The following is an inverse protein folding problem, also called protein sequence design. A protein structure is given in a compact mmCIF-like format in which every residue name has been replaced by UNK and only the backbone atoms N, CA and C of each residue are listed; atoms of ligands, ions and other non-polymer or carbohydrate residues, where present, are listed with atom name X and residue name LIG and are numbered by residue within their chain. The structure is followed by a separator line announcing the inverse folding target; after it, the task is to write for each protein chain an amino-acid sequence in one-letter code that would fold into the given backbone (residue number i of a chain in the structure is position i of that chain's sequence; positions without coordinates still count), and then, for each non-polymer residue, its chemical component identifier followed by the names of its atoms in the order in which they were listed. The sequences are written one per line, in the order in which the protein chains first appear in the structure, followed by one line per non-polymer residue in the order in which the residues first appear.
data_IF_553739832850
#
_entry.id   IF_553739832850
#
_cell.length_a   1.000
_cell.length_b   1.000
_cell.length_c   1.000
_cell.angle_alpha   90.00
_cell.angle_beta   90.00
_cell.angle_gamma   90.00
#
_symmetry.space_group_name_H-M   'P 1'
#
loop_
_entity.id
_entity.type
_entity.pdbx_description
1 polymer ?
#
# COMPACT_ATOMS: atom_id res chain seq x y z
N UNK A 1 -31.27 13.36 10.82
CA UNK A 1 -30.68 11.56 10.85
C UNK A 1 -31.49 10.99 9.28
N UNK A 2 -30.63 11.14 7.91
CA UNK A 2 -31.29 10.39 6.98
C UNK A 2 -30.47 9.46 7.00
N UNK A 3 -30.72 8.28 7.12
CA UNK A 3 -30.16 6.83 7.01
C UNK A 3 -30.39 7.24 5.52
N UNK A 4 -29.58 7.16 4.79
CA UNK A 4 -29.34 7.05 3.21
C UNK A 4 -28.83 5.55 2.98
N UNK A 5 -29.63 5.01 2.19
CA UNK A 5 -29.62 3.60 1.78
C UNK A 5 -28.30 3.34 1.78
N UNK A 6 -27.64 2.46 2.03
CA UNK A 6 -25.82 2.26 1.71
C UNK A 6 -26.05 1.73 0.74
N UNK A 7 -25.39 2.91 -0.36
CA UNK A 7 -24.72 3.05 -1.68
C UNK A 7 -23.77 1.69 -1.63
N UNK A 8 -24.05 0.47 -2.47
CA UNK A 8 -23.42 -0.29 -3.07
C UNK A 8 -21.96 0.45 -3.07
N UNK A 9 -21.78 1.21 -3.64
CA UNK A 9 -20.33 2.10 -3.45
C UNK A 9 -19.38 2.30 -2.65
N UNK A 10 -20.43 2.64 -1.37
CA UNK A 10 -19.35 2.91 0.03
C UNK A 10 -19.06 1.51 0.54
N UNK A 11 -20.07 0.39 0.31
CA UNK A 11 -19.43 -0.77 0.84
C UNK A 11 -18.07 -1.54 -0.07
N UNK A 12 -18.47 -1.15 -1.38
CA UNK A 12 -17.38 -1.38 -1.74
C UNK A 12 -15.83 -0.85 -1.35
N UNK A 13 -16.14 1.00 -1.54
CA UNK A 13 -15.02 1.55 -0.45
C UNK A 13 -14.34 1.06 0.63
N UNK A 14 -15.51 0.69 1.81
CA UNK A 14 -14.98 0.30 2.89
C UNK A 14 -14.44 -0.64 2.74
N UNK A 15 -14.94 -1.79 1.87
CA UNK A 15 -13.87 -3.30 1.74
C UNK A 15 -12.72 -3.14 1.37
N UNK A 16 -12.22 -1.97 0.44
CA UNK A 16 -11.31 -1.76 0.25
C UNK A 16 -10.33 -1.44 0.89
N UNK A 17 -10.72 -0.46 1.48
CA UNK A 17 -9.99 0.13 2.94
C UNK A 17 -9.84 -0.50 4.05
N UNK A 18 -10.52 -1.87 4.46
CA UNK A 18 -10.09 -2.84 5.12
C UNK A 18 -9.08 -3.89 4.27
N UNK A 19 -8.66 -4.38 3.04
CA UNK A 19 -8.11 -4.52 2.54
C UNK A 19 -6.68 -4.02 2.66
N UNK A 20 -6.86 -2.59 2.38
CA UNK A 20 -5.32 -1.69 2.28
C UNK A 20 -5.08 -1.81 3.94
N UNK A 21 -6.01 -1.77 5.10
CA UNK A 21 -5.49 -1.46 6.45
C UNK A 21 -4.82 -2.99 6.48
N UNK A 22 -5.35 -4.16 5.93
CA UNK A 22 -4.97 -5.34 6.38
C UNK A 22 -3.41 -5.86 5.94
N UNK A 23 -3.49 -5.68 4.49
CA UNK A 23 -2.18 -5.21 3.85
C UNK A 23 -1.28 -4.71 4.20
N UNK A 24 -1.12 -3.37 4.68
CA UNK A 24 -0.66 -2.57 5.30
C UNK A 24 0.38 -2.93 6.66
N UNK A 25 -0.82 -4.04 7.18
CA UNK A 25 -0.39 -4.01 8.75
C UNK A 25 1.08 -5.14 8.64
N UNK A 26 0.94 -5.80 7.27
CA UNK A 26 1.92 -7.11 7.31
C UNK A 26 3.09 -6.44 6.78
N UNK A 27 3.45 -5.50 6.59
CA UNK A 27 4.54 -4.51 5.81
C UNK A 27 5.76 -4.82 6.41
N UNK A 28 5.74 -5.41 7.96
CA UNK A 28 6.96 -5.82 7.97
C UNK A 28 7.14 -7.41 8.66
N UNK A 29 6.64 -8.18 7.75
CA UNK A 29 6.28 -9.88 7.73
C UNK A 29 5.68 -9.69 9.04
N UNK A 30 5.63 -9.03 10.36
CA UNK A 30 4.95 -9.17 11.51
C UNK A 30 3.79 -8.04 11.59
N UNK A 31 2.84 -8.92 12.14
CA UNK A 31 1.32 -7.97 12.35
C UNK A 31 1.60 -6.40 13.04
N UNK A 32 2.07 -5.21 12.57
CA UNK A 32 2.11 -3.91 13.03
C UNK A 32 1.35 -2.45 12.73
N UNK A 33 1.19 -1.79 13.65
CA UNK A 33 -0.32 -1.02 13.48
C UNK A 33 0.38 0.35 12.20
N UNK A 34 1.32 0.04 10.96
CA UNK A 34 1.17 1.01 10.42
C UNK A 34 0.36 1.32 9.65
N UNK A 35 -0.73 0.78 9.50
CA UNK A 35 -1.97 0.90 8.51
C UNK A 35 -2.59 1.90 9.52
N UNK A 36 -2.13 2.21 10.59
CA UNK A 36 -2.66 3.85 11.12
C UNK A 36 -2.56 4.88 10.43
N UNK A 37 -1.18 5.03 10.02
CA UNK A 37 -1.52 5.84 9.00
C UNK A 37 -1.81 6.34 7.70
N UNK A 38 -2.57 5.40 7.58
CA UNK A 38 -3.90 5.22 6.20
C UNK A 38 -4.80 5.77 7.06
N UNK A 39 -5.26 5.48 7.99
CA UNK A 39 -6.21 5.97 8.52
C UNK A 39 -6.59 7.51 9.13
N UNK A 40 -5.06 8.24 9.29
CA UNK A 40 -5.38 9.13 9.54
C UNK A 40 -5.47 9.85 8.30
N UNK A 41 -5.14 9.66 7.50
CA UNK A 41 -5.16 9.67 5.79
C UNK A 41 -6.48 9.93 5.69
N UNK A 42 -7.38 9.13 6.07
CA UNK A 42 -9.00 8.34 5.20
C UNK A 42 -9.82 9.54 6.17
N UNK A 43 -9.02 9.82 7.71
CA UNK A 43 -10.24 10.84 8.30
C UNK A 43 -9.77 12.57 7.93
N UNK A 44 -8.41 12.59 7.45
CA UNK A 44 -8.43 14.05 6.65
C UNK A 44 -9.44 13.97 5.89
N UNK A 45 -9.56 13.43 4.44
CA UNK A 45 -10.35 13.20 3.72
C UNK A 45 -11.81 13.57 3.94
N UNK A 46 -12.70 13.76 6.09
CA UNK A 46 -13.83 13.29 5.65
C UNK A 46 -14.44 12.17 5.89
N UNK A 47 -13.47 11.20 5.80
CA UNK A 47 -14.35 9.68 5.94
C UNK A 47 -14.84 9.14 7.53
N UNK A 48 -15.77 8.24 7.01
CA UNK A 48 -16.71 8.38 9.20
C UNK A 48 -15.91 7.99 10.03
N UNK A 49 -16.01 8.43 11.11
CA UNK A 49 -15.22 8.59 12.03
C UNK A 49 -15.12 7.16 12.89
N UNK A 50 -16.39 6.71 12.86
CA UNK A 50 -16.48 5.48 13.58
C UNK A 50 -16.03 4.20 12.71
N UNK A 51 -16.76 3.91 11.38
CA UNK A 51 -16.65 2.59 10.69
C UNK A 51 -15.22 2.79 10.14
N UNK A 52 -14.50 3.88 9.80
CA UNK A 52 -12.51 3.69 9.48
C UNK A 52 -11.92 3.18 10.42
N UNK A 53 -12.04 3.34 11.82
CA UNK A 53 -11.74 2.71 12.90
C UNK A 53 -11.62 1.75 13.22
N UNK A 54 -12.76 1.24 13.28
CA UNK A 54 -13.39 0.12 13.17
C UNK A 54 -12.98 -0.95 12.24
N UNK A 55 -12.72 -0.87 11.18
CA UNK A 55 -12.52 -1.68 10.22
C UNK A 55 -10.77 -1.61 10.13
N UNK A 56 -9.74 -0.97 10.82
CA UNK A 56 -8.69 -0.80 11.21
C UNK A 56 -8.89 -1.91 12.04
N UNK A 57 -9.08 -1.91 13.52
CA UNK A 57 -8.94 -2.61 14.73
C UNK A 57 -9.64 -4.08 13.82
N UNK A 58 -10.09 -4.18 13.46
CA UNK A 58 -10.65 -5.74 12.96
C UNK A 58 -9.17 -5.63 11.51
N UNK A 59 -8.93 -5.53 11.31
CA UNK A 59 -7.73 -5.33 10.05
C UNK A 59 -6.84 -6.36 11.31
N UNK A 60 -6.72 -6.57 11.85
CA UNK A 60 -5.66 -7.54 12.69
C UNK A 60 -6.22 -8.72 13.21
N UNK A 61 -7.65 -9.11 13.08
CA UNK A 61 -8.01 -10.27 13.35
C UNK A 61 -7.60 -11.39 12.28
N UNK A 62 -7.06 -11.31 10.63
CA UNK A 62 -6.99 -12.17 10.33
C UNK A 62 -5.00 -12.79 10.59
N UNK A 63 -4.44 -11.70 11.21
CA UNK A 63 -3.20 -12.61 11.90
C UNK A 63 -2.87 -12.75 13.28
N UNK A 64 -4.33 -13.18 14.01
CA UNK A 64 -4.56 -13.58 15.48
C UNK A 64 -3.57 -12.63 16.03
N UNK A 65 -3.02 -11.35 15.78
CA UNK A 65 -2.99 -10.33 15.91
C UNK A 65 -2.97 -9.72 17.42
N UNK A 66 -3.90 -10.05 18.44
CA UNK A 66 -4.97 -10.37 19.43
C UNK A 66 -4.08 -9.36 20.38
N UNK A 67 -2.56 -9.47 20.87
CA UNK A 67 -1.94 -8.82 21.94
C UNK A 67 -1.73 -7.30 21.41
N UNK A 68 -1.68 -6.95 20.23
CA UNK A 68 -1.90 -5.85 19.45
C UNK A 68 -3.01 -5.04 19.45
N UNK A 69 -3.79 -5.54 19.99
CA UNK A 69 -5.22 -4.59 19.46
C UNK A 69 -5.36 -3.54 20.50
N UNK A 70 -4.73 -3.97 21.58
CA UNK A 70 -4.89 -2.71 22.76
C UNK A 70 -3.89 -1.74 22.44
N UNK A 71 -2.63 -2.28 21.94
CA UNK A 71 -1.53 -0.77 21.16
C UNK A 71 -2.34 -0.19 19.85
N UNK A 72 -3.34 -0.80 19.24
CA UNK A 72 -3.65 -0.38 17.93
C UNK A 72 -5.18 0.36 18.48
N UNK A 73 -5.48 -0.08 19.67
CA UNK A 73 -6.68 0.94 19.55
C UNK A 73 -6.47 2.39 20.22
N UNK A 74 -5.37 2.69 20.30
CA UNK A 74 -4.97 3.93 21.02
C UNK A 74 -4.73 4.45 20.01
N UNK A 75 -3.96 4.64 19.06
CA UNK A 75 -4.09 5.37 17.99
C UNK A 75 -5.46 4.98 17.58
N UNK A 76 -6.30 4.58 17.16
CA UNK A 76 -7.99 4.53 17.30
C UNK A 76 -8.29 5.61 17.47
N UNK A 77 -8.50 5.75 19.19
CA UNK A 77 -9.02 6.47 19.93
C UNK A 77 -8.69 8.09 19.72
N UNK A 78 -7.29 7.83 19.35
CA UNK A 78 -6.57 9.08 19.42
C UNK A 78 -6.83 10.22 18.49
N UNK A 79 -7.12 9.51 17.12
CA UNK A 79 -7.81 10.07 16.16
C UNK A 79 -9.34 10.46 16.05
N UNK A 80 -9.84 9.36 16.57
CA UNK A 80 -11.71 9.56 16.94
C UNK A 80 -11.98 10.97 17.68
N UNK A 81 -10.82 11.50 18.27
CA UNK A 81 -10.94 12.68 19.64
C UNK A 81 -10.44 13.68 18.71
N UNK A 82 -9.34 14.06 18.07
CA UNK A 82 -8.89 14.68 17.58
C UNK A 82 -9.60 15.50 16.44
N UNK A 83 -10.00 14.20 15.70
CA UNK A 83 -10.94 14.45 14.22
C UNK A 83 -12.14 15.00 14.66
N UNK A 84 -12.87 14.29 15.77
CA UNK A 84 -14.52 14.78 16.23
C UNK A 84 -14.31 16.65 16.64
N UNK A 85 -13.20 16.98 17.19
CA UNK A 85 -12.75 18.17 17.42
C UNK A 85 -12.61 19.29 16.40
N UNK A 86 -11.56 18.43 15.36
CA UNK A 86 -11.22 19.32 14.18
C UNK A 86 -12.40 19.52 13.49
N UNK A 87 -13.24 18.84 13.30
CA UNK A 87 -14.76 18.97 12.64
C UNK A 87 -16.01 19.49 13.09
N UNK A 88 -15.73 19.71 14.92
CA UNK A 88 -16.64 20.80 15.21
C UNK A 88 -16.14 22.32 14.63
N UNK A 89 -14.93 22.52 14.55
CA UNK A 89 -14.17 23.59 14.44
C UNK A 89 -14.07 23.82 13.00
N UNK A 90 -15.03 23.25 12.49
CA UNK A 90 -14.43 23.48 10.74
C UNK A 90 -13.27 23.38 9.99
N UNK A 91 -12.32 22.98 10.90
CA UNK A 91 -10.79 23.13 10.69
C UNK A 91 -10.46 21.89 9.83
N UNK A 92 -9.42 21.87 8.93
CA UNK A 92 -8.08 20.44 9.10
C UNK A 92 -7.30 20.91 9.14
N UNK A 93 -6.61 19.34 9.84
CA UNK A 93 -5.51 19.84 10.62
C UNK A 93 -4.16 19.37 9.09
N UNK A 94 -3.40 20.64 8.84
CA UNK A 94 -2.36 20.61 7.79
C UNK A 94 -1.13 19.94 8.20
N UNK A 95 -0.23 20.61 8.89
CA UNK A 95 1.21 19.95 9.68
C UNK A 95 1.34 19.56 10.85
N UNK A 96 -0.08 19.26 11.63
CA UNK A 96 -0.02 18.70 13.11
C UNK A 96 -0.52 17.62 12.77
N UNK A 97 -1.12 16.91 11.82
CA UNK A 97 -1.20 15.56 11.69
C UNK A 97 0.02 14.79 11.81
N UNK A 98 0.99 15.05 11.50
CA UNK A 98 2.27 14.30 12.03
C UNK A 98 2.27 14.03 13.13
N UNK A 99 2.47 15.15 14.42
CA UNK A 99 2.36 15.28 15.73
C UNK A 99 1.51 14.26 16.46
N UNK A 100 -0.06 14.29 15.75
CA UNK A 100 -0.66 13.34 15.92
C UNK A 100 -0.52 12.31 15.66
N UNK A 101 0.18 12.15 14.49
CA UNK A 101 0.61 10.50 14.59
C UNK A 101 1.53 9.63 14.92
N UNK A 102 2.83 10.41 15.64
CA UNK A 102 3.36 10.76 16.48
C UNK A 102 3.17 10.46 18.01
N UNK A 103 2.19 11.32 18.26
CA UNK A 103 1.63 10.88 19.77
C UNK A 103 0.29 9.79 19.45
N UNK A 104 0.13 9.03 18.51
CA UNK A 104 -1.17 8.12 18.95
C UNK A 104 -0.08 6.47 18.48
N UNK A 105 1.14 6.95 18.26
CA UNK A 105 2.29 5.69 18.00
C UNK A 105 2.70 5.50 19.91
N UNK A 106 2.79 6.18 20.37
CA UNK A 106 3.08 6.42 21.96
C UNK A 106 2.67 5.18 23.12
N UNK A 107 1.32 4.51 22.82
CA UNK A 107 0.30 3.70 23.14
C UNK A 107 1.84 2.13 22.92
N UNK A 108 1.96 2.35 21.29
CA UNK A 108 2.36 1.00 20.80
C UNK A 108 3.68 1.14 21.10
N UNK A 109 4.62 1.76 21.63
CA UNK A 109 6.10 1.89 21.63
C UNK A 109 5.99 1.37 23.11
N UNK A 110 4.84 1.89 23.97
CA UNK A 110 5.24 1.20 25.61
C UNK A 110 4.87 0.27 26.12
N UNK A 111 3.56 -0.38 25.43
CA UNK A 111 2.69 -1.74 25.49
C UNK A 111 3.78 -2.92 25.12
N UNK A 112 4.04 -2.96 23.77
CA UNK A 112 5.25 -3.86 22.98
C UNK A 112 6.01 -4.70 23.73
N UNK A 113 6.06 -6.37 23.43
CA UNK A 113 7.02 -6.85 23.87
C UNK A 113 8.48 -6.30 22.68
N UNK A 114 8.60 -6.40 21.30
CA UNK A 114 9.71 -6.05 21.12
C UNK A 114 10.27 -5.24 21.21
N UNK A 115 11.52 -5.16 20.75
CA UNK A 115 12.83 -3.64 20.60
C UNK A 115 12.30 -2.31 20.40
N UNK A 116 12.21 -1.75 21.49
CA UNK A 116 11.92 -0.14 21.51
C UNK A 116 12.34 0.82 20.33
N UNK A 117 14.03 -0.04 19.83
CA UNK A 117 13.93 0.78 19.30
C UNK A 117 13.54 0.97 17.44
N UNK A 118 13.11 -0.66 16.88
CA UNK A 118 12.23 -0.88 16.23
C UNK A 118 10.72 0.31 15.97
N UNK A 119 10.34 0.05 16.96
CA UNK A 119 9.14 0.34 17.45
C UNK A 119 9.46 2.25 17.29
N UNK A 120 10.24 2.63 17.65
CA UNK A 120 10.12 4.18 17.56
C UNK A 120 10.85 4.19 15.73
N UNK A 121 11.67 3.67 15.25
CA UNK A 121 11.95 3.64 13.75
C UNK A 121 10.79 3.49 12.95
N UNK A 122 9.79 2.66 13.27
CA UNK A 122 8.64 2.00 12.55
C UNK A 122 7.12 3.66 12.86
N UNK A 123 7.62 4.05 13.79
CA UNK A 123 6.52 5.07 14.12
C UNK A 123 6.60 6.25 13.49
N UNK A 124 7.88 6.75 13.16
CA UNK A 124 8.78 7.88 12.44
C UNK A 124 7.98 7.43 10.91
N UNK A 125 8.66 6.35 10.45
CA UNK A 125 8.30 5.89 8.84
C UNK A 125 6.53 6.08 8.84
N UNK A 126 5.82 5.50 9.92
CA UNK A 126 4.25 5.99 9.88
C UNK A 126 4.22 7.09 9.66
N UNK A 127 4.84 8.10 10.75
CA UNK A 127 4.38 9.70 10.43
C UNK A 127 4.61 9.94 9.22
N UNK A 128 6.35 10.15 8.54
CA UNK A 128 6.13 10.40 7.30
C UNK A 128 5.29 9.92 6.21
N UNK A 129 5.02 8.48 6.66
CA UNK A 129 4.06 7.74 5.34
C UNK A 129 3.08 8.17 5.52
N UNK A 130 1.75 8.71 6.50
CA UNK A 130 0.65 9.49 6.39
C UNK A 130 1.19 10.70 5.90
N UNK A 131 1.67 11.16 5.66
CA UNK A 131 1.69 12.75 4.69
C UNK A 131 1.91 11.95 3.27
N UNK A 132 2.37 10.69 2.94
CA UNK A 132 2.60 10.50 1.55
C UNK A 132 1.20 9.86 1.21
N UNK A 133 0.37 8.84 2.42
CA UNK A 133 -1.25 8.74 2.22
C UNK A 133 -2.00 10.02 1.81
N UNK A 134 -1.64 11.15 2.31
CA UNK A 134 -2.74 12.65 2.19
C UNK A 134 -2.85 12.32 0.53
N UNK A 135 -1.35 12.93 -0.19
CA UNK A 135 -1.15 13.18 -1.05
C UNK A 135 -1.77 12.00 -2.30
N UNK A 136 -1.71 11.05 -1.77
CA UNK A 136 -2.05 9.68 -2.63
C UNK A 136 -3.50 9.79 -2.59
N UNK A 137 -4.32 9.72 -1.54
CA UNK A 137 -5.47 10.07 -1.77
C UNK A 137 -6.42 11.18 -2.15
N UNK A 138 -5.43 12.77 -1.81
CA UNK A 138 -6.18 13.71 -2.76
C UNK A 138 -6.30 13.36 -4.37
N UNK A 139 -4.74 12.33 -5.18
CA UNK A 139 -5.07 11.80 -5.99
C UNK A 139 -6.19 10.98 -6.43
N UNK A 140 -6.80 10.19 -5.96
CA UNK A 140 -7.89 9.52 -5.85
C UNK A 140 -9.00 10.05 -5.63
N UNK A 141 -9.32 11.01 -4.43
CA UNK A 141 -10.68 11.53 -4.23
C UNK A 141 -11.08 13.24 -4.90
N UNK A 142 -9.81 13.84 -4.98
CA UNK A 142 -9.67 15.16 -5.24
C UNK A 142 -10.36 15.37 -6.69
N UNK A 143 -8.56 14.88 -7.46
CA UNK A 143 -8.31 15.12 -8.59
C UNK A 143 -9.05 14.05 -9.72
N UNK A 144 -9.07 12.82 -9.18
CA UNK A 144 -9.46 11.68 -9.88
C UNK A 144 -8.66 11.29 -10.75
N UNK A 145 -8.63 10.10 -12.07
CA UNK A 145 -7.95 10.22 -13.47
C UNK A 145 -7.95 10.97 -14.71
N UNK A 146 -8.52 12.16 -14.45
CA UNK A 146 -9.05 13.41 -15.13
C UNK A 146 -7.82 14.57 -15.32
N UNK A 147 -7.42 14.65 -14.07
CA UNK A 147 -5.94 15.27 -14.02
C UNK A 147 -3.90 14.85 -14.20
N UNK A 148 -3.60 15.58 -15.10
CA UNK A 148 -2.22 14.81 -15.27
C UNK A 148 -1.64 15.14 -13.85
N UNK A 149 -1.06 13.92 -13.04
CA UNK A 149 -0.67 13.99 -11.75
C UNK A 149 1.03 15.06 -11.58
N UNK A 150 1.30 15.37 -10.70
CA UNK A 150 2.48 16.64 -10.52
C UNK A 150 3.42 15.18 -10.06
N UNK A 151 5.06 15.61 -10.66
CA UNK A 151 5.86 14.45 -9.81
C UNK A 151 5.96 14.50 -8.49
N UNK A 152 5.85 15.21 -7.62
CA UNK A 152 5.53 15.52 -6.31
C UNK A 152 4.44 13.71 -5.97
N UNK A 153 3.71 14.25 -6.75
CA UNK A 153 2.48 13.17 -6.93
C UNK A 153 2.63 11.68 -7.31
N UNK A 154 3.39 12.07 -8.15
CA UNK A 154 3.71 10.59 -8.46
C UNK A 154 4.90 9.52 -7.98
N UNK A 155 5.98 10.59 -7.43
CA UNK A 155 6.97 10.14 -6.30
C UNK A 155 5.73 9.52 -5.32
N UNK A 156 4.83 10.41 -4.20
CA UNK A 156 4.29 9.80 -3.05
C UNK A 156 3.30 8.81 -3.61
N UNK A 157 2.73 8.34 -4.63
CA UNK A 157 1.90 6.97 -5.76
C UNK A 157 2.77 6.16 -5.98
N UNK A 158 4.29 6.19 -5.93
CA UNK A 158 5.59 4.92 -6.32
C UNK A 158 5.79 4.65 -4.91
N UNK A 159 6.12 5.52 -3.61
CA UNK A 159 6.31 5.08 -2.21
C UNK A 159 5.06 4.26 -1.82
N UNK A 160 3.66 5.01 -2.32
CA UNK A 160 2.41 4.24 -1.41
C UNK A 160 2.58 2.47 -2.41
N UNK A 161 2.81 2.50 -3.68
CA UNK A 161 2.82 1.02 -4.14
C UNK A 161 4.21 0.34 -3.67
N UNK A 162 5.11 0.84 -3.15
CA UNK A 162 6.14 0.10 -2.35
C UNK A 162 5.83 -0.49 -1.75
N UNK A 163 5.28 0.32 0.05
CA UNK A 163 4.59 -0.24 0.97
C UNK A 163 3.51 -1.13 0.82
N UNK A 164 2.65 -0.70 -0.21
CA UNK A 164 1.43 -1.99 -0.17
C UNK A 164 2.03 -3.33 -1.09
N UNK A 165 3.00 -2.90 -2.12
CA UNK A 165 3.30 -4.09 -2.50
C UNK A 165 4.19 -4.89 -1.21
N UNK A 166 5.36 -4.44 -0.43
CA UNK A 166 5.28 -5.03 0.65
C UNK A 166 4.40 -6.04 1.56
N UNK A 167 3.31 -5.29 1.79
CA UNK A 167 2.06 -5.57 2.70
C UNK A 167 1.56 -6.94 2.26
N UNK A 168 1.78 -7.05 0.60
CA UNK A 168 1.14 -8.04 -0.09
C UNK A 168 2.03 -9.08 -0.14
N UNK A 169 3.05 -8.97 -0.39
CA UNK A 169 4.61 -10.54 -0.82
C UNK A 169 4.82 -10.71 0.66
N UNK A 170 3.99 -10.02 2.19
CA UNK A 170 4.67 -10.93 3.66
C UNK A 170 2.99 -11.08 3.60
N UNK A 171 2.00 -10.87 3.51
CA UNK A 171 0.86 -11.30 3.75
C UNK A 171 0.20 -12.47 2.72
N UNK A 172 0.48 -12.36 1.28
CA UNK A 172 0.23 -13.25 0.41
C UNK A 172 1.18 -14.43 -0.38
N UNK A 173 2.11 -13.80 0.12
CA UNK A 173 3.68 -14.29 -0.55
C UNK A 173 3.59 -13.48 -1.78
N UNK A 174 5.20 -14.20 -2.10
CA UNK A 174 5.55 -13.19 -3.32
C UNK A 174 4.85 -13.70 -4.57
N UNK A 175 4.15 -14.82 -4.68
CA UNK A 175 3.55 -15.21 -5.95
C UNK A 175 2.32 -14.17 -6.24
N UNK A 176 1.99 -14.27 -5.21
CA UNK A 176 0.57 -12.79 -5.09
C UNK A 176 1.04 -11.78 -5.83
N UNK A 177 1.71 -11.25 -5.23
CA UNK A 177 2.03 -9.51 -5.54
C UNK A 177 2.94 -9.67 -7.20
N UNK A 178 3.60 -10.84 -7.60
CA UNK A 178 4.54 -10.92 -8.99
C UNK A 178 3.23 -11.19 -9.93
N UNK A 179 1.73 -11.47 -9.67
CA UNK A 179 0.70 -11.37 -10.65
C UNK A 179 0.08 -10.43 -10.84
N UNK A 180 -0.02 -9.96 -9.53
CA UNK A 180 -0.58 -8.61 -9.14
C UNK A 180 0.16 -7.27 -10.26
N UNK A 181 1.57 -7.21 -10.09
CA UNK A 181 2.30 -6.61 -10.92
C UNK A 181 2.52 -7.01 -12.20
N UNK A 182 3.11 -8.32 -12.99
CA UNK A 182 2.46 -8.55 -14.23
C UNK A 182 0.76 -7.66 -14.72
N UNK A 183 0.22 -8.12 -14.39
CA UNK A 183 -1.41 -7.33 -14.78
C UNK A 183 -1.14 -5.66 -14.45
N UNK A 184 -0.11 -5.19 -13.42
CA UNK A 184 0.05 -3.63 -13.94
C UNK A 184 1.05 -3.46 -14.69
N UNK A 185 1.99 -4.11 -14.88
CA UNK A 185 2.75 -4.09 -15.86
C UNK A 185 2.32 -3.46 -17.32
N UNK A 186 1.42 -4.68 -17.80
CA UNK A 186 0.63 -5.15 -18.91
C UNK A 186 -0.56 -3.54 -19.15
N UNK A 187 -0.34 -2.90 -17.89
CA UNK A 187 -1.81 -2.29 -18.04
C UNK A 187 -1.06 -1.01 -18.15
N UNK A 188 0.29 -0.96 -17.80
CA UNK A 188 1.08 0.17 -17.50
C UNK A 188 1.48 0.35 -19.18
N UNK A 189 2.50 -0.45 -19.73
CA UNK A 189 2.72 -0.69 -21.15
C UNK A 189 1.52 -0.37 -22.11
N UNK A 190 0.50 -0.48 -22.05
CA UNK A 190 -0.95 -0.53 -22.44
C UNK A 190 -1.12 1.22 -22.74
N UNK A 191 -1.07 1.68 -21.53
CA UNK A 191 -1.48 3.30 -21.76
C UNK A 191 -0.75 3.83 -21.39
N UNK A 192 0.59 3.95 -20.97
CA UNK A 192 1.23 4.59 -20.73
C UNK A 192 2.43 4.74 -22.45
N UNK A 193 2.37 3.61 -23.59
CA UNK A 193 3.06 3.89 -24.73
C UNK A 193 4.25 4.53 -24.86
N UNK A 194 5.24 5.18 -23.99
CA UNK A 194 6.45 5.36 -24.14
C UNK A 194 6.92 4.98 -22.79
N UNK A 195 7.83 4.91 -22.71
CA UNK A 195 9.30 4.79 -21.82
C UNK A 195 8.30 4.58 -19.99
N UNK A 196 7.64 5.87 -19.54
CA UNK A 196 7.16 5.39 -18.22
C UNK A 196 6.78 3.88 -18.10
N UNK A 197 6.35 2.61 -18.59
CA UNK A 197 6.51 1.76 -18.57
C UNK A 197 7.68 1.10 -17.55
N UNK A 198 8.68 1.49 -18.06
CA UNK A 198 10.17 1.01 -17.05
C UNK A 198 9.82 1.07 -15.77
N UNK A 199 9.77 2.35 -15.21
CA UNK A 199 9.65 3.52 -14.40
C UNK A 199 8.63 2.80 -13.23
N UNK A 200 7.32 2.46 -14.25
CA UNK A 200 6.15 1.41 -13.61
C UNK A 200 6.81 0.31 -13.25
N UNK A 201 7.57 -0.42 -14.04
CA UNK A 201 7.69 -2.07 -13.50
C UNK A 201 8.73 -1.72 -12.66
N UNK A 202 9.89 -1.09 -12.97
CA UNK A 202 11.35 -0.62 -11.60
C UNK A 202 10.31 -0.38 -10.40
N UNK A 203 9.13 0.11 -10.16
CA UNK A 203 8.78 0.69 -8.68
C UNK A 203 8.01 -0.57 -8.11
N UNK A 204 7.50 -1.20 -9.24
CA UNK A 204 6.91 -2.64 -8.73
C UNK A 204 7.98 -3.61 -8.14
N UNK A 205 9.10 -3.89 -9.15
CA UNK A 205 9.66 -4.78 -8.60
C UNK A 205 10.72 -4.58 -6.89
N UNK A 206 10.73 -2.88 -7.12
CA UNK A 206 11.15 -2.73 -4.97
C UNK A 206 11.08 -3.14 -4.22
N UNK A 207 9.28 -3.18 -4.42
CA UNK A 207 8.58 -3.95 -3.00
C UNK A 207 9.53 -5.52 -2.99
N UNK A 208 9.42 -5.84 -4.06
CA UNK A 208 10.30 -7.65 -3.52
C UNK A 208 11.51 -7.63 -3.41
N UNK A 209 12.47 -6.65 -4.40
CA UNK A 209 13.47 -6.31 -4.01
C UNK A 209 13.56 -6.31 -2.61
N UNK A 210 12.99 -5.22 -1.55
CA UNK A 210 13.22 -5.43 -0.62
C UNK A 210 12.81 -6.14 0.28
N UNK A 211 11.79 -6.94 0.06
CA UNK A 211 10.94 -8.37 0.65
C UNK A 211 12.06 -9.31 1.15
N UNK A 212 12.77 -9.59 0.00
CA UNK A 212 13.37 -10.66 -0.76
C UNK A 212 15.23 -11.03 0.14
N UNK A 213 15.20 -9.28 -0.08
CA UNK A 213 17.06 -8.96 -0.17
C UNK A 213 17.42 -9.00 -1.42
N UNK A 214 17.09 -9.67 -2.53
CA UNK A 214 17.25 -9.75 -3.72
C UNK A 214 16.81 -8.95 -5.04
N UNK A 215 18.20 -8.43 -5.61
CA UNK A 215 18.21 -7.01 -6.74
C UNK A 215 17.75 -7.73 -8.05
N UNK A 216 17.73 -9.02 -8.15
CA UNK A 216 17.37 -9.71 -9.53
C UNK A 216 15.82 -9.67 -9.79
N UNK A 217 15.34 -9.33 -8.77
CA UNK A 217 13.50 -9.18 -9.47
C UNK A 217 13.64 -7.31 -10.19
N UNK A 218 14.32 -6.55 -10.26
CA UNK A 218 14.14 -5.14 -10.97
C UNK A 218 14.60 -5.63 -12.66
N UNK A 219 15.56 -6.80 -12.41
CA UNK A 219 15.69 -7.07 -13.93
C UNK A 219 14.82 -8.04 -14.30
N UNK A 220 14.22 -9.20 -13.94
CA UNK A 220 12.96 -9.97 -14.27
C UNK A 220 11.95 -9.23 -14.79
N UNK A 221 11.10 -7.86 -13.73
CA UNK A 221 10.04 -6.51 -14.28
C UNK A 221 10.43 -6.11 -14.96
N UNK A 222 11.76 -5.52 -15.55
CA UNK A 222 12.20 -4.89 -16.52
C UNK A 222 12.26 -5.34 -17.87
N UNK A 223 12.86 -6.85 -17.56
CA UNK A 223 12.62 -7.74 -18.76
C UNK A 223 10.93 -7.78 -19.18
N UNK A 224 9.99 -8.08 -18.30
CA UNK A 224 8.68 -8.34 -18.78
C UNK A 224 7.88 -7.28 -19.49
N UNK A 225 8.46 -6.15 -18.68
CA UNK A 225 7.89 -4.75 -19.54
C UNK A 225 8.35 -4.82 -21.11
N UNK A 226 9.96 -4.73 -21.12
CA UNK A 226 10.99 -4.92 -22.28
C UNK A 226 9.92 -5.96 -23.49
N UNK A 227 9.93 -6.67 -23.31
CA UNK A 227 9.05 -8.45 -24.23
C UNK A 227 7.32 -7.94 -23.83
N UNK A 228 6.39 -6.78 -23.32
CA UNK A 228 5.64 -6.78 -23.62
C UNK A 228 5.61 -5.35 -24.34
N UNK A 229 6.56 -4.47 -24.01
CA UNK A 229 6.68 -3.21 -24.84
C UNK A 229 6.94 -3.64 -26.61
N UNK A 230 7.40 -4.27 -26.70
CA UNK A 230 8.23 -4.99 -28.36
C UNK A 230 7.27 -5.74 -28.78
N UNK A 231 6.13 -6.02 -28.27
CA UNK A 231 4.65 -7.27 -28.63
C UNK A 231 3.81 -6.38 -28.80
N UNK A 232 3.16 -4.99 -27.64
CA UNK A 232 2.02 -4.53 -27.49
C UNK A 232 1.39 -3.60 -29.20
N UNK A 233 2.55 -3.20 -30.12
CA UNK A 233 1.90 -2.42 -31.21
C UNK A 233 1.60 -3.95 -32.16
N UNK A 234 1.70 -4.75 -31.95
CA UNK A 234 1.13 -6.11 -32.97
C UNK A 234 -0.03 -7.02 -32.47
N UNK A 235 0.05 -6.98 -31.18
CA UNK A 235 -1.23 -7.31 -30.56
C UNK A 235 -1.20 -7.52 -28.59
N UNK A 236 -2.65 -6.95 -28.12
CA UNK A 236 -2.78 -7.00 -26.89
C UNK A 236 -2.01 -8.49 -25.96
N UNK A 237 -3.12 -9.63 -26.64
CA UNK A 237 -2.68 -10.98 -26.07
C UNK A 237 -1.56 -11.49 -26.37
N UNK A 238 -0.90 -10.92 -27.49
CA UNK A 238 0.25 -11.76 -28.13
C UNK A 238 1.47 -10.87 -27.07
N UNK A 239 1.08 -9.90 -26.64
CA UNK A 239 1.91 -9.39 -25.25
C UNK A 239 2.41 -9.58 -23.78
N UNK A 240 0.54 -10.09 -23.63
CA UNK A 240 0.31 -10.87 -22.42
C UNK A 240 1.05 -12.52 -22.41
N UNK A 241 0.98 -13.07 -23.83
CA UNK A 241 2.13 -14.68 -23.76
C UNK A 241 3.69 -14.04 -23.99
N UNK A 242 4.15 -13.18 -24.60
CA UNK A 242 5.38 -12.30 -24.32
C UNK A 242 5.95 -12.48 -22.54
N UNK A 243 4.87 -11.91 -22.03
CA UNK A 243 5.50 -11.87 -20.41
C UNK A 243 5.73 -13.35 -20.01
N UNK A 244 4.73 -14.00 -20.34
CA UNK A 244 4.72 -15.80 -19.77
C UNK A 244 6.10 -16.23 -20.23
N UNK A 245 5.86 -15.99 -21.31
CA UNK A 245 7.21 -16.81 -22.55
C UNK A 245 8.48 -15.99 -21.39
N UNK A 246 8.92 -15.04 -21.01
CA UNK A 246 10.07 -14.17 -20.70
C UNK A 246 10.38 -14.73 -19.55
N UNK A 247 9.17 -14.98 -18.57
CA UNK A 247 8.94 -15.76 -17.59
C UNK A 247 9.45 -16.94 -17.55
N UNK A 248 9.19 -17.41 -18.15
CA UNK A 248 9.55 -19.21 -18.24
C UNK A 248 10.93 -19.27 -18.92
N UNK A 249 11.82 -18.41 -19.97
CA UNK A 249 12.89 -18.18 -20.33
C UNK A 249 13.53 -17.75 -19.15
N UNK A 250 13.17 -16.77 -18.72
CA UNK A 250 14.35 -16.96 -16.96
C UNK A 250 13.99 -17.91 -16.48
N UNK A 251 13.14 -18.56 -16.11
CA UNK A 251 13.25 -19.69 -15.12
C UNK A 251 13.88 -21.04 -15.31
N UNK A 252 13.90 -21.10 -16.92
CA UNK A 252 14.44 -22.06 -17.82
C UNK A 252 16.71 -21.68 -17.82
N UNK A 253 16.77 -20.07 -18.21
CA UNK A 253 17.88 -19.91 -18.74
C UNK A 253 18.84 -19.27 -17.42
N UNK A 254 18.35 -19.23 -16.21
CA UNK A 254 19.31 -18.37 -15.08
C UNK A 254 18.61 -19.06 -13.87
N UNK A 255 19.69 -19.23 -13.16
CA UNK A 255 19.40 -20.22 -11.46
C UNK A 255 19.10 -19.33 -10.64
N UNK A 256 18.23 -18.12 -10.99
CA UNK A 256 17.37 -17.33 -10.09
C UNK A 256 16.83 -17.73 -9.54
N UNK A 257 15.72 -18.97 -9.77
CA UNK A 257 15.01 -19.30 -9.26
C UNK A 257 15.20 -20.75 -8.32
N UNK A 258 17.06 -21.13 -8.06
CA UNK A 258 16.90 -22.11 -7.26
C UNK A 258 17.02 -21.65 -5.98
N UNK A 259 16.60 -20.24 -5.22
CA UNK A 259 16.12 -19.98 -4.25
C UNK A 259 14.71 -20.28 -3.64
N UNK A 260 13.94 -20.36 -4.77
CA UNK A 260 12.35 -20.58 -4.63
C UNK A 260 12.50 -22.30 -4.18
N UNK A 261 12.41 -22.05 -2.79
CA UNK A 261 11.49 -23.27 -2.38
C UNK A 261 9.75 -23.55 -2.71
N UNK A 262 9.57 -23.98 -4.17
CA UNK A 262 8.46 -24.95 -4.11
C UNK A 262 8.35 -26.09 -4.16
N UNK A 263 8.91 -26.75 -2.66
CA UNK A 263 8.46 -28.00 -1.99
C UNK A 263 8.04 -27.76 -1.03
#
# INVERSE_FOLDING_TARGET
MNFRKADWKSVIEYLCYFGAFTLLNAVTGTATPFSAALLAALLFFGKSVVIAPALFLVSFLPYGAFDLLLPAAIPAAVYIVVFLIYRHFDALPKGELILYVLFSFTGYVLIGGDDYLFKIILSVIAAAFSVVCVITLKLLFVKGLKYKPSYDELICLGIFTLFFGLGVTHALGEAAWRMVSAVLILLAVYLLKEGAGGMVSAVLALSLTVATGDLSYVGVFLIWCLAAACVMPFSRYLAAVALLLSDLVIFFAFPLYAHYGYL
#
